data_IF_263644427638
#
_entry.id   IF_263644427638
#
_cell.length_a   1.000
_cell.length_b   1.000
_cell.length_c   1.000
_cell.angle_alpha   90.00
_cell.angle_beta   90.00
_cell.angle_gamma   90.00
#
_symmetry.space_group_name_H-M   'P 1'
#
loop_
_entity.id
_entity.type
_entity.pdbx_description
1 polymer ?
#
# COMPACT_ATOMS: atom_id res chain seq x y z
N UNK A 1 6.45 5.51 42.55
CA UNK A 1 6.44 5.95 41.19
C UNK A 1 5.56 6.54 40.88
N UNK A 2 5.43 7.80 40.11
CA UNK A 2 4.13 8.66 39.97
C UNK A 2 4.24 8.12 38.58
N UNK A 3 2.93 8.51 38.41
CA UNK A 3 2.63 8.13 37.10
C UNK A 3 3.52 8.54 35.86
N UNK A 4 3.91 10.06 35.69
CA UNK A 4 4.60 10.49 35.31
C UNK A 4 6.31 9.82 34.64
N UNK A 5 6.52 8.78 35.77
CA UNK A 5 7.70 8.54 35.57
C UNK A 5 6.97 6.87 35.37
N UNK A 6 5.91 6.42 35.07
CA UNK A 6 5.65 4.94 33.93
C UNK A 6 5.27 6.02 32.34
N UNK A 7 5.10 7.28 32.49
CA UNK A 7 5.13 7.72 30.89
C UNK A 7 6.67 8.13 30.65
N UNK A 8 7.45 8.57 31.46
CA UNK A 8 8.77 8.72 31.28
C UNK A 8 9.36 7.74 30.13
N UNK A 9 9.54 6.03 31.65
CA UNK A 9 9.85 4.89 30.88
C UNK A 9 9.24 4.29 29.12
N UNK A 10 7.84 4.35 29.53
CA UNK A 10 7.18 4.16 28.27
C UNK A 10 8.30 5.17 26.71
N UNK A 11 7.98 6.37 27.04
CA UNK A 11 8.69 7.40 26.04
C UNK A 11 10.03 7.06 25.67
N UNK A 12 11.17 6.46 26.77
CA UNK A 12 12.24 6.42 26.47
C UNK A 12 12.25 5.03 25.91
N UNK A 13 11.67 4.02 26.32
CA UNK A 13 11.40 2.70 25.10
C UNK A 13 10.73 2.92 23.98
N UNK A 14 10.25 4.27 23.93
CA UNK A 14 9.70 4.75 22.13
C UNK A 14 10.90 5.20 21.60
N UNK A 15 11.84 4.07 20.76
CA UNK A 15 12.99 4.40 19.98
C UNK A 15 12.21 5.44 18.82
N UNK A 16 12.71 6.31 19.05
CA UNK A 16 12.75 7.52 17.41
C UNK A 16 13.79 6.95 17.01
N UNK A 17 14.37 5.34 16.70
CA UNK A 17 15.44 5.48 15.66
C UNK A 17 15.11 6.21 14.32
N UNK A 18 15.66 7.05 14.40
CA UNK A 18 16.49 7.87 13.15
C UNK A 18 17.05 6.47 12.34
N UNK A 19 16.54 6.59 10.97
CA UNK A 19 16.23 5.48 10.15
C UNK A 19 15.71 4.10 10.38
N UNK A 20 14.39 4.49 10.73
CA UNK A 20 13.61 3.25 10.02
C UNK A 20 14.14 2.41 8.66
N UNK A 21 14.86 0.97 9.63
CA UNK A 21 15.72 0.04 8.28
C UNK A 21 14.45 -0.55 6.90
N UNK A 22 14.28 0.32 6.33
CA UNK A 22 13.43 -0.12 4.81
C UNK A 22 13.46 -1.85 4.84
N UNK A 23 11.58 -2.01 5.04
CA UNK A 23 12.01 -3.61 4.78
C UNK A 23 10.57 -3.85 3.79
N UNK A 24 11.38 -3.66 1.92
CA UNK A 24 11.20 -3.55 0.77
C UNK A 24 10.94 -5.05 0.66
N UNK A 25 9.17 -5.32 0.32
CA UNK A 25 9.13 -6.40 -1.18
C UNK A 25 9.04 -5.67 -1.93
N UNK A 26 9.44 -6.61 -3.15
CA UNK A 26 9.69 -5.84 -4.72
C UNK A 26 9.30 -6.86 -6.30
N UNK A 27 8.41 -6.55 -6.63
CA UNK A 27 8.00 -7.45 -8.06
C UNK A 27 8.02 -6.57 -9.09
N UNK A 28 8.88 -5.06 -9.15
CA UNK A 28 9.22 -4.37 -9.83
C UNK A 28 9.83 -4.85 -11.86
N UNK A 29 8.97 -4.43 -12.29
CA UNK A 29 9.49 -4.95 -13.85
C UNK A 29 9.18 -6.72 -14.46
N UNK A 30 8.52 -7.27 -13.20
CA UNK A 30 8.37 -8.65 -13.83
C UNK A 30 7.56 -8.83 -15.05
N UNK A 31 6.52 -8.04 -15.26
CA UNK A 31 5.71 -8.36 -15.95
C UNK A 31 4.22 -9.15 -15.87
N UNK A 32 4.00 -9.25 -14.52
CA UNK A 32 3.07 -10.20 -14.27
C UNK A 32 1.87 -10.15 -14.45
N UNK A 33 0.76 -10.87 -15.34
CA UNK A 33 -0.06 -10.79 -15.19
C UNK A 33 -1.61 -11.49 -14.43
N UNK A 34 -1.76 -10.94 -13.34
CA UNK A 34 -2.36 -11.09 -11.91
C UNK A 34 -3.90 -10.88 -12.31
N UNK A 35 -4.70 -11.80 -13.02
CA UNK A 35 -6.14 -11.69 -12.86
C UNK A 35 -6.89 -12.57 -11.56
N UNK A 36 -6.41 -13.48 -11.39
CA UNK A 36 -6.56 -14.31 -10.09
C UNK A 36 -5.72 -13.66 -8.84
N UNK A 37 -6.75 -14.47 -7.98
CA UNK A 37 -6.34 -14.58 -6.31
C UNK A 37 -4.91 -15.69 -6.70
N UNK A 38 -5.21 -16.26 -7.37
CA UNK A 38 -3.76 -17.56 -7.23
C UNK A 38 -2.67 -17.08 -7.71
N UNK A 39 -3.44 -16.39 -8.77
CA UNK A 39 -1.65 -15.25 -9.42
C UNK A 39 -1.07 -14.36 -8.53
N UNK A 40 -1.60 -13.68 -7.20
CA UNK A 40 -1.05 -13.12 -6.75
C UNK A 40 -0.26 -13.71 -5.10
N UNK A 41 -0.29 -15.05 -5.19
CA UNK A 41 0.48 -16.04 -3.85
C UNK A 41 1.74 -15.98 -3.81
N UNK A 42 2.75 -15.17 -4.49
CA UNK A 42 3.98 -15.04 -4.54
C UNK A 42 3.92 -13.90 -4.06
N UNK A 43 3.14 -12.83 -4.14
CA UNK A 43 3.36 -11.55 -3.99
C UNK A 43 2.47 -11.72 -2.44
N UNK A 44 1.80 -12.36 -1.83
CA UNK A 44 1.05 -12.43 -0.90
C UNK A 44 1.64 -13.21 0.01
N UNK A 45 2.50 -14.49 -0.46
CA UNK A 45 3.82 -14.99 0.53
C UNK A 45 4.42 -14.09 1.16
N UNK A 46 5.48 -13.22 0.03
CA UNK A 46 6.23 -12.14 -0.06
C UNK A 46 5.93 -11.20 1.25
N UNK A 47 4.87 -10.89 1.37
CA UNK A 47 4.18 -9.98 1.93
C UNK A 47 4.46 -10.35 3.63
N UNK A 48 3.70 -11.65 3.74
CA UNK A 48 3.73 -12.32 5.54
C UNK A 48 4.74 -12.94 5.52
N UNK A 49 5.85 -13.28 4.95
CA UNK A 49 7.34 -13.54 5.30
C UNK A 49 8.11 -12.41 5.28
N UNK A 50 7.87 -11.43 5.35
CA UNK A 50 8.29 -10.00 5.63
C UNK A 50 7.53 -8.76 6.88
N UNK A 51 7.59 -9.62 7.75
CA UNK A 51 6.88 -8.29 8.96
C UNK A 51 7.22 -7.32 9.23
N UNK A 52 6.33 -6.50 9.33
CA UNK A 52 6.79 -4.68 9.76
C UNK A 52 7.32 -4.47 7.89
N UNK A 53 6.79 -4.72 6.66
CA UNK A 53 7.38 -4.39 5.24
C UNK A 53 7.01 -2.98 5.38
N UNK A 54 8.00 -1.89 5.27
CA UNK A 54 7.89 -0.61 4.98
C UNK A 54 7.37 -0.14 3.87
N UNK A 55 7.77 -1.16 2.29
CA UNK A 55 7.59 -0.59 1.48
C UNK A 55 7.27 -1.60 0.52
N UNK A 56 6.01 -1.64 -0.82
CA UNK A 56 5.63 -2.82 -1.58
C UNK A 56 5.90 -1.80 -2.76
N UNK A 57 6.48 -2.40 -4.25
CA UNK A 57 6.82 -2.14 -5.14
C UNK A 57 6.47 -3.11 -6.51
N UNK A 58 5.22 -2.84 -6.93
CA UNK A 58 4.73 -3.70 -8.10
C UNK A 58 4.55 -2.89 -9.46
N UNK A 59 5.81 -2.33 -9.31
CA UNK A 59 5.78 -1.06 -10.86
C UNK A 59 5.87 -2.22 -11.90
N UNK A 60 5.19 -2.08 -12.96
CA UNK A 60 5.40 -2.50 -14.22
C UNK A 60 4.63 -3.93 -13.96
N UNK A 61 3.74 -4.04 -13.73
CA UNK A 61 2.62 -6.02 -13.61
C UNK A 61 1.44 -5.03 -13.72
N UNK A 62 0.65 -6.30 -13.92
CA UNK A 62 -1.13 -6.00 -14.47
C UNK A 62 -1.87 -6.12 -13.46
N UNK A 63 -2.60 -5.71 -12.22
CA UNK A 63 -3.29 -6.26 -11.53
C UNK A 63 -4.53 -6.14 -11.35
N UNK A 64 -5.28 -7.37 -11.63
CA UNK A 64 -6.84 -7.57 -11.46
C UNK A 64 -7.74 -7.23 -10.22
N UNK A 65 -9.21 -6.90 -10.40
CA UNK A 65 -9.71 -7.01 -9.05
C UNK A 65 -9.51 -8.24 -8.00
N UNK A 66 -9.49 -9.65 -8.34
CA UNK A 66 -9.01 -10.56 -7.47
C UNK A 66 -8.04 -10.71 -6.56
N UNK A 67 -7.16 -10.70 -7.57
CA UNK A 67 -5.37 -10.01 -7.27
C UNK A 67 -5.59 -9.26 -6.44
N UNK A 68 -5.54 -7.81 -6.57
CA UNK A 68 -6.13 -6.55 -5.85
C UNK A 68 -6.22 -7.02 -4.38
N UNK A 69 -7.63 -7.99 -4.17
CA UNK A 69 -8.29 -8.01 -3.13
C UNK A 69 -7.31 -9.40 -2.48
N UNK A 70 -6.86 -10.14 -3.06
CA UNK A 70 -5.60 -10.74 -1.91
C UNK A 70 -4.63 -10.26 -1.71
N UNK A 71 -4.04 -9.43 -2.43
CA UNK A 71 -2.68 -8.47 -1.72
C UNK A 71 -3.46 -7.51 -0.65
N UNK A 72 -4.63 -6.58 -0.98
CA UNK A 72 -5.16 -6.01 -0.19
C UNK A 72 -5.37 -6.94 1.60
N UNK A 73 -5.82 -7.74 1.43
CA UNK A 73 -5.76 -8.99 2.66
C UNK A 73 -4.71 -9.31 3.44
N UNK A 74 -3.61 -9.35 2.34
CA UNK A 74 -1.93 -9.69 2.76
C UNK A 74 -1.73 -8.39 3.74
N UNK A 75 -2.09 -6.81 3.35
CA UNK A 75 -1.57 -5.56 3.95
C UNK A 75 -2.67 -5.35 5.23
N UNK A 76 -3.55 -6.11 5.55
CA UNK A 76 -3.98 -5.93 6.67
C UNK A 76 -3.23 -6.08 7.74
N UNK A 77 -2.07 -7.00 7.89
CA UNK A 77 -1.34 -7.70 9.00
C UNK A 77 -0.14 -6.72 8.93
N UNK A 78 0.27 -5.82 8.16
CA UNK A 78 0.85 -4.59 7.79
C UNK A 78 1.18 -3.34 8.41
N UNK A 79 1.06 -2.94 9.88
CA UNK A 79 1.08 -1.70 10.51
C UNK A 79 2.24 -1.17 10.06
N UNK A 80 3.13 -1.08 9.89
CA UNK A 80 4.58 -0.96 9.60
C UNK A 80 4.64 -0.19 8.42
N UNK A 81 3.51 -0.25 7.24
CA UNK A 81 3.37 0.12 5.80
C UNK A 81 3.30 0.97 5.96
N UNK A 82 4.23 1.82 4.94
CA UNK A 82 5.10 3.43 4.71
C UNK A 82 4.57 3.66 3.52
N UNK A 83 4.87 2.75 2.34
CA UNK A 83 5.45 3.76 0.88
C UNK A 83 4.71 2.30 0.07
N UNK A 84 3.77 2.95 -0.79
CA UNK A 84 3.03 1.82 -1.89
C UNK A 84 3.48 2.49 -3.33
N UNK A 85 4.40 1.89 -3.92
CA UNK A 85 4.98 2.00 -5.05
C UNK A 85 4.21 1.39 -6.41
N UNK A 86 3.10 1.91 -7.20
CA UNK A 86 2.27 1.24 -7.36
C UNK A 86 2.11 1.78 -9.05
N UNK A 87 3.26 2.19 -9.40
CA UNK A 87 3.38 2.68 -10.81
C UNK A 87 3.24 1.86 -11.74
N UNK A 88 2.33 2.37 -12.83
CA UNK A 88 1.74 1.42 -14.50
C UNK A 88 1.59 0.09 -14.00
N UNK A 89 1.07 -0.29 -12.78
CA UNK A 89 0.30 -1.28 -12.65
C UNK A 89 -1.36 -1.96 -12.67
N UNK A 90 -1.75 -0.84 -13.66
CA UNK A 90 -2.55 -1.14 -14.20
C UNK A 90 -3.37 -1.20 -15.92
N UNK A 91 -1.69 -1.19 -16.42
CA UNK A 91 -1.76 -1.33 -18.10
C UNK A 91 -3.19 -2.32 -18.28
N UNK A 92 -3.14 -1.85 -19.58
CA UNK A 92 -4.91 -2.60 -20.41
C UNK A 92 -5.47 -3.12 -19.23
N UNK A 93 -5.77 -2.83 -18.30
CA UNK A 93 -7.32 -2.84 -17.40
C UNK A 93 -8.39 -1.67 -17.75
N UNK A 94 -9.20 -2.19 -17.21
CA UNK A 94 -10.55 -1.49 -17.80
C UNK A 94 -10.95 -0.47 -16.70
N UNK A 95 -11.03 0.93 -17.20
CA UNK A 95 -10.94 2.08 -16.33
C UNK A 95 -12.32 1.49 -15.12
N UNK A 96 -12.85 0.62 -15.24
CA UNK A 96 -13.97 0.36 -14.47
C UNK A 96 -13.55 -0.50 -13.38
N UNK A 97 -12.58 -1.29 -13.96
CA UNK A 97 -11.43 -2.24 -12.94
C UNK A 97 -11.16 -1.79 -11.26
N UNK A 98 -10.54 -0.48 -12.65
CA UNK A 98 -9.27 0.03 -11.30
C UNK A 98 -9.75 0.92 -10.24
N UNK A 99 -11.14 1.44 -10.06
CA UNK A 99 -11.51 1.53 -8.71
C UNK A 99 -11.75 0.63 -7.77
N UNK A 100 -12.05 -0.67 -8.26
CA UNK A 100 -12.60 -1.49 -7.39
C UNK A 100 -11.25 -2.09 -7.20
N UNK A 101 -10.17 -2.23 -7.48
CA UNK A 101 -9.17 -3.11 -7.30
C UNK A 101 -8.41 -2.46 -6.27
N UNK A 102 -7.98 -0.58 -6.41
CA UNK A 102 -8.24 0.27 -5.66
C UNK A 102 -8.84 0.29 -4.35
N UNK A 103 -10.04 -0.01 -4.37
CA UNK A 103 -10.83 -0.18 -3.30
C UNK A 103 -10.62 -1.38 -2.22
N UNK A 104 -9.88 -2.47 -2.69
CA UNK A 104 -9.41 -3.22 -1.88
C UNK A 104 -8.21 -3.35 -1.24
N UNK A 105 -7.09 -2.30 -2.14
CA UNK A 105 -5.78 -2.33 -1.15
C UNK A 105 -6.08 -1.14 -0.20
N UNK A 106 -7.02 -0.09 -0.60
CA UNK A 106 -6.79 0.99 0.44
C UNK A 106 -7.91 0.04 1.69
N UNK A 107 -8.65 -0.60 1.74
CA UNK A 107 -9.14 -1.23 2.57
C UNK A 107 -8.32 -2.31 2.89
N UNK A 108 -7.29 -2.77 3.04
CA UNK A 108 -6.04 -3.36 4.02
C UNK A 108 -5.21 -2.52 4.18
N UNK A 109 -4.78 -1.39 3.82
CA UNK A 109 -4.05 -0.45 4.33
C UNK A 109 -4.72 0.05 5.46
N UNK A 110 -6.18 0.30 5.18
CA UNK A 110 -6.89 1.25 6.85
C UNK A 110 -6.68 -0.01 7.81
N UNK A 111 -7.37 -0.77 7.53
CA UNK A 111 -7.40 -2.09 8.33
C UNK A 111 -5.67 -2.45 9.26
N UNK A 112 -5.00 -2.08 8.25
CA UNK A 112 -3.55 -2.48 9.50
C UNK A 112 -3.45 -0.66 10.14
N UNK A 113 -4.09 0.13 10.01
CA UNK A 113 -3.83 1.41 10.56
C UNK A 113 -2.44 1.44 10.26
N UNK A 114 -1.90 1.20 8.65
CA UNK A 114 -0.75 1.95 8.19
C UNK A 114 -0.87 3.41 7.72
N UNK A 115 0.67 3.71 8.29
CA UNK A 115 0.36 5.27 7.90
C UNK A 115 1.21 5.87 6.86
N UNK A 116 0.93 5.67 5.46
CA UNK A 116 1.70 5.93 3.98
C UNK A 116 2.28 7.30 4.44
N UNK A 117 3.37 7.84 3.77
CA UNK A 117 4.22 8.82 3.73
C UNK A 117 4.41 8.97 2.31
N UNK A 118 4.36 7.77 0.96
CA UNK A 118 4.48 7.49 0.06
C UNK A 118 3.21 7.08 -0.93
N UNK A 119 2.41 7.67 -1.73
CA UNK A 119 1.58 6.68 -2.47
C UNK A 119 1.81 7.25 -4.15
N UNK A 120 2.52 6.29 -5.11
CA UNK A 120 2.84 6.55 -5.96
C UNK A 120 1.67 5.51 -6.79
N UNK A 121 1.13 6.33 -7.74
CA UNK A 121 0.19 5.95 -8.68
C UNK A 121 0.23 6.31 -10.06
N UNK A 122 1.28 6.81 -10.41
CA UNK A 122 1.97 7.24 -12.08
C UNK A 122 1.88 6.40 -13.06
N UNK A 123 2.21 6.50 -13.69
CA UNK A 123 1.60 6.07 -15.48
C UNK A 123 0.13 5.08 -15.42
N UNK A 124 -0.49 5.46 -14.11
CA UNK A 124 -2.07 4.33 -14.39
C UNK A 124 -3.30 5.00 -15.13
N UNK A 125 -3.91 4.45 -15.91
CA UNK A 125 -5.02 4.92 -16.66
C UNK A 125 -6.28 5.29 -16.07
N UNK A 126 -6.36 6.38 -15.38
CA UNK A 126 -7.52 6.18 -14.31
C UNK A 126 -8.59 6.40 -15.03
N UNK A 127 -8.24 7.64 -15.91
CA UNK A 127 -10.07 8.51 -16.33
C UNK A 127 -10.61 9.09 -15.43
N UNK A 128 -11.77 9.67 -15.68
CA UNK A 128 -12.31 10.88 -14.72
C UNK A 128 -12.85 9.62 -13.49
N UNK A 129 -12.77 8.53 -13.67
CA UNK A 129 -13.11 8.24 -11.45
C UNK A 129 -12.26 7.15 -11.30
N UNK A 130 -11.28 7.03 -12.31
CA UNK A 130 -10.37 5.77 -11.48
C UNK A 130 -9.77 5.96 -10.13
N UNK A 131 -10.07 7.17 -9.54
CA UNK A 131 -9.48 6.82 -8.26
C UNK A 131 -10.89 7.11 -7.05
N UNK A 132 -11.88 7.37 -7.43
CA UNK A 132 -12.90 7.16 -6.52
C UNK A 132 -13.05 5.43 -5.22
N UNK A 133 -11.99 4.41 -5.79
CA UNK A 133 -11.53 3.35 -4.94
C UNK A 133 -10.51 4.03 -4.10
N UNK A 134 -9.99 5.40 -3.84
CA UNK A 134 -8.89 5.84 -2.65
C UNK A 134 -9.71 7.13 -1.75
N UNK A 135 -10.46 6.98 -2.33
CA UNK A 135 -11.42 8.45 -1.79
C UNK A 135 -12.01 8.33 -0.06
N UNK A 136 -12.00 6.99 0.44
CA UNK A 136 -11.83 6.43 1.66
C UNK A 136 -10.46 6.64 2.26
N UNK A 137 -9.57 6.19 1.50
CA UNK A 137 -7.97 5.99 1.95
C UNK A 137 -7.41 7.51 2.30
N UNK A 138 -7.74 8.48 1.19
CA UNK A 138 -7.34 10.00 1.29
C UNK A 138 -8.31 10.48 2.41
N UNK A 139 -9.29 10.16 2.99
CA UNK A 139 -9.48 10.82 4.19
C UNK A 139 -9.45 9.98 5.34
N UNK A 140 -8.73 8.83 5.50
CA UNK A 140 -8.47 8.28 6.49
C UNK A 140 -6.99 8.76 7.14
N UNK A 141 -7.01 8.41 8.62
CA UNK A 141 -5.67 8.66 9.05
C UNK A 141 -4.30 7.97 8.46
N UNK A 142 -4.95 7.15 8.11
CA UNK A 142 -3.51 6.30 7.30
C UNK A 142 -2.85 7.11 5.91
N UNK A 143 -3.65 8.45 5.82
CA UNK A 143 -2.86 9.10 4.69
C UNK A 143 -2.62 10.30 5.39
N UNK A 144 -2.96 10.72 6.56
CA UNK A 144 -2.66 11.95 7.07
C UNK A 144 -1.06 12.65 7.00
N UNK A 145 -0.28 11.01 7.03
CA UNK A 145 1.63 11.27 7.14
C UNK A 145 1.77 11.35 5.91
N UNK A 146 0.82 11.54 4.56
CA UNK A 146 1.31 11.34 3.42
C UNK A 146 2.54 12.78 2.89
N UNK A 147 3.55 12.76 2.35
CA UNK A 147 4.77 13.56 2.44
C UNK A 147 4.69 13.62 0.14
N UNK A 148 4.26 12.90 -0.30
CA UNK A 148 4.48 12.72 -1.22
C UNK A 148 3.13 11.69 -1.62
N UNK A 149 2.34 12.45 -2.61
CA UNK A 149 1.72 11.66 -3.55
C UNK A 149 1.73 12.12 -5.02
N UNK A 150 2.29 11.43 -5.84
CA UNK A 150 2.18 11.10 -7.21
C UNK A 150 1.22 10.60 -7.98
N UNK A 151 0.09 11.41 -8.38
CA UNK A 151 -1.20 10.97 -8.97
C UNK A 151 -1.22 11.73 -10.91
N UNK A 152 -0.65 11.48 -11.37
CA UNK A 152 -0.66 11.91 -12.68
C UNK A 152 -0.38 10.86 -13.92
N UNK A 153 -1.28 10.73 -14.67
CA UNK A 153 -1.47 11.89 -15.96
C UNK A 153 -3.10 11.35 -16.08
N UNK A 154 -3.35 12.82 -16.40
CA UNK A 154 -4.95 12.49 -16.83
C UNK A 154 -4.20 13.19 -18.44
N UNK A 155 -4.88 11.53 -19.27
CA UNK A 155 -5.00 11.39 -20.40
C UNK A 155 -6.69 11.70 -20.92
#
# INVERSE_FOLDING_TARGET
MTSVDNLISKLASTKVDEEEKEKVVSFVGQALQLDKAEDAADIVKAIHDCPGMTTLQLEGNTIGIPAAEAIGKALESQSDFRKALWKDMFTRRDKTEIPKALKFLSKGIMTANAHLVVLDLSDNAFGPTGLVGLQELLESPSCYTLKSSILITMA
#
